data_IF_499840698115
#
_entry.id   IF_499840698115
#
_cell.length_a   1.000
_cell.length_b   1.000
_cell.length_c   1.000
_cell.angle_alpha   90.00
_cell.angle_beta   90.00
_cell.angle_gamma   90.00
#
_symmetry.space_group_name_H-M   'P 1'
#
loop_
_entity.id
_entity.type
_entity.pdbx_description
1 polymer ?
#
# COMPACT_ATOMS: atom_id res chain seq x y z
N UNK A 1 17.71 -23.12 8.30
CA UNK A 1 17.90 -21.88 9.11
C UNK A 1 16.79 -21.19 8.77
N UNK A 2 16.70 -20.03 9.37
CA UNK A 2 15.24 -18.40 9.26
C UNK A 2 15.78 -17.63 7.96
N UNK A 3 15.64 -18.24 6.78
CA UNK A 3 16.42 -17.79 5.82
C UNK A 3 15.18 -17.37 4.61
N UNK A 4 15.45 -16.79 3.25
CA UNK A 4 14.35 -17.10 2.57
C UNK A 4 14.96 -18.02 1.14
N UNK A 5 14.65 -18.24 0.29
CA UNK A 5 15.17 -18.88 -0.64
C UNK A 5 16.62 -18.40 -1.88
N UNK A 6 16.91 -17.37 -1.33
CA UNK A 6 18.37 -16.29 -1.85
C UNK A 6 19.57 -16.72 -0.23
N UNK A 7 18.85 -17.57 0.59
CA UNK A 7 19.54 -17.21 1.95
C UNK A 7 19.83 -15.78 2.65
N UNK A 8 18.87 -14.66 2.28
CA UNK A 8 18.65 -13.75 2.90
C UNK A 8 17.87 -13.90 4.58
N UNK A 9 18.71 -13.73 5.57
CA UNK A 9 17.88 -13.80 7.00
C UNK A 9 16.33 -13.13 7.57
N UNK A 10 15.47 -13.57 7.72
CA UNK A 10 14.36 -13.46 7.88
C UNK A 10 14.04 -12.09 9.19
N UNK A 11 14.10 -11.39 9.29
CA UNK A 11 14.45 -9.99 10.01
C UNK A 11 12.67 -9.04 10.37
N UNK A 12 12.97 -8.78 11.56
CA UNK A 12 11.89 -7.64 12.43
C UNK A 12 10.64 -6.86 10.93
N UNK A 13 11.73 -6.61 10.75
CA UNK A 13 11.41 -5.47 9.58
C UNK A 13 9.88 -5.96 8.17
N UNK A 14 9.68 -7.36 8.45
CA UNK A 14 8.58 -7.96 7.79
C UNK A 14 7.48 -7.76 8.83
N UNK A 15 7.27 -7.95 9.89
CA UNK A 15 6.15 -7.63 10.82
C UNK A 15 5.63 -5.97 10.81
N UNK A 16 4.55 -5.86 10.56
CA UNK A 16 3.49 -4.79 10.34
C UNK A 16 2.75 -5.01 12.01
N UNK A 17 3.01 -3.68 12.55
CA UNK A 17 2.59 -3.61 14.06
C UNK A 17 2.57 -2.22 14.53
N UNK A 18 1.63 -1.22 13.79
CA UNK A 18 1.75 0.30 13.52
C UNK A 18 1.06 0.80 15.11
N UNK A 19 0.20 -0.28 15.22
CA UNK A 19 -0.51 0.22 16.62
C UNK A 19 -2.02 0.77 16.42
N UNK A 20 -2.05 0.86 15.32
CA UNK A 20 -3.78 1.12 14.75
C UNK A 20 -4.20 -0.37 14.37
N UNK A 21 -5.38 -0.75 15.03
CA UNK A 21 -6.03 -2.28 14.52
C UNK A 21 -6.45 -1.94 13.23
N UNK A 22 -7.66 -1.32 12.79
CA UNK A 22 -7.73 -1.23 11.54
C UNK A 22 -6.64 -1.66 10.03
N UNK A 23 -5.18 -0.08 10.66
CA UNK A 23 -4.10 -0.92 9.73
C UNK A 23 -3.54 -1.77 9.72
N UNK A 24 -3.49 -2.10 10.78
CA UNK A 24 -2.89 -4.09 11.36
C UNK A 24 -3.53 -4.78 10.54
N UNK A 25 -4.72 -4.81 10.79
CA UNK A 25 -6.12 -5.99 10.14
C UNK A 25 -5.84 -5.99 8.21
N UNK A 26 -5.56 -4.41 7.96
CA UNK A 26 -5.60 -4.57 5.99
C UNK A 26 -3.87 -5.04 5.87
N UNK A 27 -2.97 -4.84 7.14
CA UNK A 27 -1.69 -5.39 6.65
C UNK A 27 -1.43 -6.89 6.62
N UNK A 28 -2.65 -7.78 7.78
CA UNK A 28 -2.86 -9.02 7.90
C UNK A 28 -3.95 -9.63 6.79
N UNK A 29 -4.42 -8.86 6.30
CA UNK A 29 -5.09 -9.33 5.32
C UNK A 29 -4.16 -9.20 3.64
N UNK A 30 -2.94 -8.53 3.48
CA UNK A 30 -2.16 -8.87 2.47
C UNK A 30 -0.99 -9.51 3.07
N UNK A 31 -0.59 -9.94 4.12
CA UNK A 31 0.23 -11.10 4.48
C UNK A 31 -0.62 -12.28 3.82
N UNK A 32 -1.77 -12.82 4.37
CA UNK A 32 -2.39 -14.00 3.72
C UNK A 32 -2.59 -13.70 2.39
N UNK A 33 -2.79 -12.44 1.52
CA UNK A 33 -2.94 -12.45 0.36
C UNK A 33 -1.85 -12.91 -0.98
N UNK A 34 -0.55 -12.64 -0.14
CA UNK A 34 1.02 -12.92 -0.91
C UNK A 34 1.22 -14.33 0.27
N UNK A 35 0.92 -14.36 1.11
CA UNK A 35 1.06 -15.84 1.74
C UNK A 35 0.64 -16.98 0.56
N UNK A 36 -0.54 -17.09 0.22
CA UNK A 36 -0.93 -17.41 -0.47
C UNK A 36 -0.70 -17.77 -1.98
N UNK A 37 -0.42 -16.50 -2.62
CA UNK A 37 0.24 -16.72 -3.47
C UNK A 37 1.34 -17.35 -4.10
N UNK A 38 2.06 -17.53 -2.91
CA UNK A 38 3.32 -17.94 -2.71
C UNK A 38 3.20 -20.01 -2.78
N UNK A 39 2.14 -20.06 -1.91
CA UNK A 39 1.47 -21.17 -1.46
C UNK A 39 1.21 -22.12 -2.91
N UNK A 40 -0.03 -21.04 -3.95
CA UNK A 40 -0.51 -21.77 -4.81
C UNK A 40 0.58 -22.20 -5.84
N UNK A 41 1.57 -21.53 -6.22
CA UNK A 41 2.69 -21.39 -6.89
C UNK A 41 3.99 -22.33 -6.93
N UNK A 42 3.92 -22.51 -5.06
CA UNK A 42 4.41 -23.89 -5.07
C UNK A 42 4.06 -24.86 -5.19
N UNK A 43 2.44 -25.05 -4.87
CA UNK A 43 1.76 -26.36 -5.37
C UNK A 43 1.61 -26.59 -6.76
N UNK A 44 1.79 -25.68 -7.63
CA UNK A 44 2.23 -25.81 -9.24
C UNK A 44 3.35 -26.50 -9.58
N UNK A 45 4.26 -26.07 -8.99
CA UNK A 45 5.61 -25.82 -9.26
C UNK A 45 6.19 -27.70 -8.20
N UNK A 46 5.62 -28.48 -7.65
CA UNK A 46 5.64 -29.70 -7.07
C UNK A 46 4.58 -31.20 -7.94
N UNK A 47 5.93 -31.96 -7.99
CA UNK A 47 4.83 -33.16 -8.45
C UNK A 47 4.37 -34.58 -7.03
N UNK A 48 5.31 -33.88 -5.98
CA UNK A 48 5.26 -34.66 -4.44
C UNK A 48 3.99 -34.53 -4.38
N UNK A 49 3.19 -35.95 -3.88
CA UNK A 49 1.87 -35.75 -3.37
C UNK A 49 1.63 -35.22 -1.84
N UNK A 50 2.95 -35.64 -1.20
CA UNK A 50 2.78 -35.30 0.44
C UNK A 50 3.04 -33.86 0.37
N UNK A 51 3.65 -32.75 -0.49
CA UNK A 51 3.86 -32.02 -0.47
C UNK A 51 2.76 -31.01 -0.77
N UNK A 52 1.96 -31.53 -1.96
CA UNK A 52 0.69 -30.94 -2.35
C UNK A 52 -0.83 -31.02 -1.37
N UNK A 53 -0.36 -32.16 -0.51
CA UNK A 53 -1.43 -32.15 0.23
C UNK A 53 -1.45 -31.32 1.57
N UNK A 54 -0.23 -31.66 1.86
CA UNK A 54 0.08 -30.17 3.05
C UNK A 54 -0.17 -28.79 2.34
N UNK A 55 0.23 -28.53 1.00
CA UNK A 55 0.13 -26.79 0.81
C UNK A 55 -1.69 -26.62 0.02
N UNK A 56 -2.30 -27.83 -0.22
CA UNK A 56 -4.00 -27.71 -0.21
C UNK A 56 -4.16 -27.45 1.11
N UNK A 57 -3.77 -27.94 2.33
CA UNK A 57 -3.92 -27.34 3.40
C UNK A 57 -4.22 -25.79 3.92
N UNK A 58 -3.09 -25.47 3.51
CA UNK A 58 -2.25 -24.30 3.71
C UNK A 58 -3.06 -23.08 3.14
N UNK A 59 -2.94 -23.00 1.83
CA UNK A 59 -4.01 -22.78 1.18
C UNK A 59 -5.69 -22.33 1.13
N UNK A 60 -6.20 -23.31 1.59
CA UNK A 60 -7.50 -23.86 2.63
C UNK A 60 -7.29 -22.62 3.87
N UNK A 61 -6.41 -22.76 4.69
CA UNK A 61 -6.47 -22.00 5.79
C UNK A 61 -6.17 -20.46 5.76
N UNK A 62 -5.43 -20.48 4.71
CA UNK A 62 -5.19 -18.82 4.12
C UNK A 62 -6.65 -18.10 3.53
N UNK A 63 -7.19 -18.72 2.79
CA UNK A 63 -8.84 -18.35 2.52
C UNK A 63 -9.42 -18.02 3.68
N UNK A 64 -9.41 -19.15 4.81
CA UNK A 64 -10.50 -18.81 5.55
C UNK A 64 -9.44 -17.64 6.70
N UNK A 65 -8.33 -17.60 6.82
CA UNK A 65 -7.65 -15.96 7.37
C UNK A 65 -8.06 -14.95 6.78
N UNK A 66 -7.59 -14.72 5.88
CA UNK A 66 -8.58 -13.44 4.74
C UNK A 66 -10.10 -13.47 4.96
N UNK A 67 -11.15 -14.36 5.03
CA UNK A 67 -12.08 -13.94 5.43
C UNK A 67 -12.32 -13.69 7.00
N UNK A 68 -11.43 -14.20 7.77
CA UNK A 68 -11.22 -13.73 9.06
C UNK A 68 -11.23 -12.18 9.46
N UNK A 69 -10.08 -12.07 9.10
CA UNK A 69 -9.27 -10.24 8.81
C UNK A 69 -10.53 -9.36 8.32
N UNK A 70 -11.35 -9.43 6.80
CA UNK A 70 -11.96 -8.95 6.59
C UNK A 70 -13.78 -9.00 7.33
N UNK A 71 -14.08 -9.99 7.65
CA UNK A 71 -15.25 -9.45 9.02
C UNK A 71 -14.50 -9.18 9.90
N UNK A 72 -13.34 -9.18 10.97
CA UNK A 72 -13.09 -8.03 11.36
C UNK A 72 -13.02 -6.78 11.20
N UNK A 73 -12.35 -6.37 10.23
CA UNK A 73 -12.64 -5.07 9.25
C UNK A 73 -14.29 -4.51 9.11
N UNK A 74 -14.75 -5.22 8.78
CA UNK A 74 -16.16 -4.90 8.89
C UNK A 74 -16.53 -4.72 10.02
N UNK A 75 -16.55 -5.62 11.07
CA UNK A 75 -17.43 -4.96 12.27
C UNK A 75 -16.66 -3.89 13.03
N UNK A 76 -16.00 -3.02 12.58
CA UNK A 76 -15.68 -1.75 12.88
C UNK A 76 -16.10 -0.85 12.53
N UNK A 77 -16.47 0.09 13.47
CA UNK A 77 -17.68 1.14 12.64
C UNK A 77 -17.01 2.32 11.26
N UNK A 78 -15.58 2.83 11.55
CA UNK A 78 -15.04 3.34 11.07
C UNK A 78 -13.77 2.41 10.37
N UNK A 79 -13.55 2.15 9.41
CA UNK A 79 -11.93 1.13 9.44
C UNK A 79 -11.10 1.88 8.08
N UNK A 80 -12.19 3.14 7.50
CA UNK A 80 -11.19 4.05 6.60
C UNK A 80 -12.13 5.38 6.98
N UNK A 81 -11.00 6.19 6.83
CA UNK A 81 -9.48 6.44 6.51
C UNK A 81 -8.84 6.23 7.87
N UNK A 82 -7.90 5.84 7.51
CA UNK A 82 -6.87 5.37 8.73
C UNK A 82 -5.82 6.07 8.97
N UNK A 83 -5.51 6.43 10.36
CA UNK A 83 -6.79 6.55 11.90
C UNK A 83 -8.10 7.20 11.57
N UNK A 84 -8.93 6.45 11.99
CA UNK A 84 -10.15 7.57 11.28
C UNK A 84 -10.55 8.38 12.73
N UNK A 85 -9.57 8.71 13.64
CA UNK A 85 -9.27 10.18 14.68
C UNK A 85 -8.40 10.92 14.31
N UNK A 86 -8.01 11.02 13.00
CA UNK A 86 -8.15 12.80 12.43
C UNK A 86 -8.98 13.26 11.84
N UNK A 87 -8.92 14.68 12.13
CA UNK A 87 -10.28 15.17 12.17
C UNK A 87 -10.57 15.68 10.45
N UNK A 88 -11.60 14.79 9.60
CA UNK A 88 -11.09 14.94 7.85
C UNK A 88 -11.14 16.10 7.98
N UNK A 89 -12.22 17.42 8.66
CA UNK A 89 -11.96 18.83 7.75
C UNK A 89 -10.81 19.33 7.43
N UNK A 90 -9.87 18.94 8.96
CA UNK A 90 -8.11 19.04 8.22
C UNK A 90 -7.17 18.64 7.17
N UNK A 91 -7.97 17.70 6.66
CA UNK A 91 -7.43 17.08 5.63
C UNK A 91 -7.42 18.27 4.07
N UNK A 92 -6.80 18.13 3.39
CA UNK A 92 -6.30 19.05 2.04
C UNK A 92 -7.49 18.61 1.11
N UNK A 93 -9.36 18.86 1.41
CA UNK A 93 -10.34 18.65 0.42
C UNK A 93 -10.70 18.86 -0.62
N UNK A 94 -9.43 19.65 -1.23
CA UNK A 94 -9.10 19.66 -2.70
C UNK A 94 -8.35 18.67 -3.02
N UNK A 95 -8.15 17.23 -2.52
CA UNK A 95 -7.44 16.29 -3.35
C UNK A 95 -8.08 15.23 -2.69
N UNK A 96 -8.17 15.01 -1.42
CA UNK A 96 -8.79 13.69 -0.08
C UNK A 96 -9.88 12.59 -1.07
N UNK A 97 -10.24 13.06 -2.38
CA UNK A 97 -11.44 12.28 -3.68
C UNK A 97 -11.11 12.74 -4.43
N UNK A 98 -9.51 13.23 -5.13
CA UNK A 98 -9.16 13.03 -6.49
C UNK A 98 -7.98 11.98 -6.64
N UNK A 99 -8.64 11.14 -7.95
CA UNK A 99 -7.40 10.65 -8.04
C UNK A 99 -6.48 11.61 -9.45
N UNK A 100 -5.03 11.34 -9.37
CA UNK A 100 -4.45 12.56 -9.90
C UNK A 100 -3.72 11.63 -11.46
N UNK A 101 -3.34 11.77 -12.34
CA UNK A 101 -2.72 11.44 -13.35
C UNK A 101 -1.31 11.38 -12.94
N UNK A 102 -0.08 10.59 -12.75
CA UNK A 102 1.26 10.93 -12.95
C UNK A 102 2.00 10.63 -14.31
N UNK A 103 1.17 10.78 -14.99
CA UNK A 103 1.85 11.10 -16.45
C UNK A 103 2.31 12.67 -16.90
N UNK A 104 3.26 13.01 -17.19
CA UNK A 104 3.72 13.66 -17.66
C UNK A 104 3.14 14.42 -18.95
N UNK A 105 2.07 14.20 -19.57
CA UNK A 105 1.28 14.83 -20.44
C UNK A 105 -0.17 14.78 -19.63
N UNK A 106 -1.28 15.66 -20.04
CA UNK A 106 -2.66 15.60 -19.31
C UNK A 106 -3.08 14.06 -20.19
N UNK A 107 -3.79 13.38 -19.72
CA UNK A 107 -3.90 12.43 -19.60
C UNK A 107 -5.99 12.35 -19.97
N UNK A 108 -6.97 11.90 -20.54
CA UNK A 108 -8.30 12.07 -20.91
C UNK A 108 -9.08 10.93 -19.10
N UNK A 109 -9.74 11.33 -18.62
CA UNK A 109 -10.19 10.35 -18.03
C UNK A 109 -10.55 8.86 -17.98
N UNK A 110 -10.13 7.94 -17.34
CA UNK A 110 -10.20 6.73 -17.53
C UNK A 110 -11.41 6.23 -17.46
N UNK A 111 -12.36 6.91 -17.05
CA UNK A 111 -13.93 6.49 -16.54
C UNK A 111 -14.06 5.17 -15.77
N UNK A 112 -13.12 5.41 -14.63
CA UNK A 112 -12.80 4.09 -13.96
C UNK A 112 -13.26 4.09 -12.69
N UNK A 113 -13.36 3.04 -11.75
CA UNK A 113 -14.50 2.99 -10.49
C UNK A 113 -14.18 3.83 -9.71
N UNK A 114 -12.69 4.42 -9.23
CA UNK A 114 -11.36 4.84 -8.60
C UNK A 114 -11.16 6.83 -9.37
N UNK A 115 -12.36 7.15 -10.56
CA UNK A 115 -12.06 8.15 -10.83
C UNK A 115 -13.32 9.00 -10.89
N UNK A 116 -14.71 8.27 -10.40
CA UNK A 116 -15.87 8.55 -10.30
C UNK A 116 -16.64 8.19 -9.95
N UNK A 117 -17.79 8.17 -9.06
CA UNK A 117 -18.71 7.85 -8.26
C UNK A 117 -18.52 7.99 -7.33
N UNK A 118 -19.72 7.45 -6.06
CA UNK A 118 -19.62 7.45 -4.47
C UNK A 118 -17.98 6.61 -3.98
N UNK A 119 -16.96 7.30 -3.36
CA UNK A 119 -15.96 6.50 -2.69
C UNK A 119 -16.41 5.95 -1.09
N UNK A 120 -15.53 4.39 -1.18
CA UNK A 120 -16.05 3.19 -0.51
C UNK A 120 -16.51 3.93 0.91
N UNK A 121 -15.82 5.01 1.70
CA UNK A 121 -15.96 5.28 2.63
C UNK A 121 -17.23 6.12 2.57
N UNK A 122 -18.18 6.66 1.81
CA UNK A 122 -19.67 7.21 1.62
C UNK A 122 -19.33 8.56 2.29
N UNK A 123 -17.86 9.06 1.93
CA UNK A 123 -17.90 10.35 2.56
C UNK A 123 -17.66 11.85 1.47
N UNK A 124 -18.15 11.20 0.56
CA UNK A 124 -17.76 11.96 -0.78
C UNK A 124 -18.02 11.68 -2.64
N UNK A 125 -17.44 11.92 -3.33
CA UNK A 125 -17.29 11.28 -4.76
C UNK A 125 -15.56 11.89 -5.06
N UNK A 126 -15.65 10.11 -5.85
CA UNK A 126 -14.23 10.14 -7.02
C UNK A 126 -14.25 11.39 -8.16
N UNK A 127 -13.32 12.14 -8.31
CA UNK A 127 -12.76 13.10 -8.90
C UNK A 127 -11.69 12.33 -9.80
N UNK A 128 -11.56 13.29 -10.92
CA UNK A 128 -10.33 13.00 -11.87
C UNK A 128 -9.16 14.15 -11.80
N UNK A 129 -8.15 14.51 -11.98
CA UNK A 129 -7.33 15.47 -12.45
C UNK A 129 -6.60 14.93 -13.50
N UNK A 130 -6.67 15.25 -14.60
CA UNK A 130 -5.63 15.23 -15.55
C UNK A 130 -4.40 15.68 -15.11
N UNK A 131 -3.89 16.19 -14.41
CA UNK A 131 -2.45 16.65 -14.35
C UNK A 131 -2.12 16.68 -12.50
N UNK A 132 -1.00 16.61 -12.06
CA UNK A 132 -0.50 17.13 -10.50
C UNK A 132 -0.50 18.32 -10.65
N UNK A 133 -1.16 19.08 -9.32
CA UNK A 133 -0.86 20.33 -9.25
C UNK A 133 0.94 20.37 -8.85
N UNK A 134 1.49 21.17 -9.73
CA UNK A 134 3.03 21.61 -9.67
C UNK A 134 3.14 22.58 -8.40
N UNK A 135 3.98 22.82 -7.65
CA UNK A 135 4.16 23.41 -7.20
C UNK A 135 5.03 24.92 -7.26
N UNK A 136 5.35 24.93 -8.42
CA UNK A 136 6.34 25.64 -9.56
C UNK A 136 7.74 25.46 -9.29
N UNK A 137 8.57 26.14 -9.60
CA UNK A 137 10.18 26.07 -9.41
C UNK A 137 10.54 26.16 -7.89
N UNK A 138 10.92 24.54 -7.21
CA UNK A 138 11.07 25.18 -5.87
C UNK A 138 12.46 25.02 -5.68
N UNK A 139 12.95 26.85 -5.44
CA UNK A 139 14.82 27.18 -5.23
C UNK A 139 14.72 26.44 -3.93
N UNK A 140 15.68 25.52 -3.49
CA UNK A 140 15.95 25.23 -2.09
C UNK A 140 16.85 26.35 -1.92
N UNK A 141 16.87 26.81 -0.53
CA UNK A 141 17.23 27.41 0.28
C UNK A 141 19.32 27.47 -0.10
N UNK A 142 19.80 28.43 -0.35
CA UNK A 142 21.68 28.52 0.04
C UNK A 142 22.14 27.30 0.93
N UNK A 143 22.72 26.33 0.58
CA UNK A 143 23.06 25.71 2.44
C UNK A 143 23.97 26.52 2.89
N UNK A 144 23.84 26.16 4.07
CA UNK A 144 24.43 26.77 5.07
C UNK A 144 26.49 26.62 5.05
N UNK A 145 26.92 27.70 4.66
CA UNK A 145 28.72 27.43 4.39
C UNK A 145 29.53 26.59 5.57
N UNK A 146 28.51 26.38 6.48
CA UNK A 146 29.38 25.50 7.47
C UNK A 146 29.35 23.94 6.86
N UNK A 147 28.43 23.48 6.27
CA UNK A 147 28.41 22.45 5.86
C UNK A 147 29.37 22.27 4.41
N UNK A 148 30.30 22.81 4.24
CA UNK A 148 31.17 23.01 2.74
C UNK A 148 30.74 22.06 1.99
N UNK A 149 29.52 22.29 1.46
CA UNK A 149 28.80 21.76 0.20
C UNK A 149 28.80 22.57 -0.85
N UNK A 150 29.59 23.33 -0.92
CA UNK A 150 29.67 24.13 -2.55
C UNK A 150 31.01 23.10 -3.42
N UNK A 151 29.89 22.58 -4.32
CA UNK A 151 30.31 21.29 -5.56
C UNK A 151 31.50 22.09 -6.13
N UNK A 152 32.91 21.15 -5.61
CA UNK A 152 33.88 21.97 -6.14
C UNK A 152 33.58 22.09 -8.12
N UNK A 153 34.19 23.50 -8.40
CA UNK A 153 33.87 24.12 -9.83
C UNK A 153 34.32 22.69 -10.56
N UNK A 154 33.92 21.76 -11.67
CA UNK A 154 34.54 21.28 -12.30
C UNK A 154 35.53 22.11 -13.21
N UNK A 155 37.23 21.98 -13.06
CA UNK A 155 38.12 22.77 -13.94
C UNK A 155 38.05 22.46 -15.47
N UNK A 156 37.39 23.17 -15.81
CA UNK A 156 37.04 22.71 -17.55
C UNK A 156 38.39 22.03 -18.46
#
# INVERSE_FOLDING_TARGET
MPVDSNGVPFSGGHVVASGNLAGDLYANVMAEGTGRTLATRLYEYTDDPGMQDMLSYLIARDTMHQNQWLAALESLEDPVPVPASFPQEEENQEVNYSFMSTRRDPQSDPEAPWTQGAVPDSKGEFSYLAEQPGDGSGIPPEPDPSTYNIPEEEDG
#
